data_IF_670176548004
#
_entry.id   IF_670176548004
#
_cell.length_a   1.000
_cell.length_b   1.000
_cell.length_c   1.000
_cell.angle_alpha   90.00
_cell.angle_beta   90.00
_cell.angle_gamma   90.00
#
_symmetry.space_group_name_H-M   'P 1'
#
loop_
_entity.id
_entity.type
_entity.pdbx_description
1 polymer ?
#
# COMPACT_ATOMS: atom_id res chain seq x y z
N UNK A 1 10.66 3.33 18.80
CA UNK A 1 10.87 3.58 17.60
C UNK A 1 10.05 5.38 17.83
N UNK A 2 10.44 6.70 16.99
CA UNK A 2 9.78 7.97 17.17
C UNK A 2 8.50 7.04 16.81
N UNK A 3 7.38 8.39 16.89
CA UNK A 3 6.53 7.85 16.29
C UNK A 3 6.25 8.19 14.78
N UNK A 4 6.93 8.53 14.00
CA UNK A 4 7.21 8.37 12.75
C UNK A 4 7.38 7.22 11.91
N UNK A 5 8.45 6.40 12.66
CA UNK A 5 9.08 5.29 11.99
C UNK A 5 7.45 4.35 11.98
N UNK A 6 7.21 3.74 13.67
CA UNK A 6 5.94 3.26 13.75
C UNK A 6 4.64 3.55 12.98
N UNK A 7 4.65 4.64 12.48
CA UNK A 7 3.24 5.14 11.56
C UNK A 7 3.89 4.87 10.54
N UNK A 8 4.79 4.73 9.69
CA UNK A 8 5.43 4.57 8.26
C UNK A 8 5.20 3.35 8.20
N UNK A 9 5.14 2.25 9.02
CA UNK A 9 5.43 0.99 8.94
C UNK A 9 4.11 0.46 8.86
N UNK A 10 3.32 1.09 10.04
CA UNK A 10 2.20 0.85 9.98
C UNK A 10 1.57 1.25 9.14
N UNK A 11 1.34 1.98 8.07
CA UNK A 11 1.10 2.61 6.92
C UNK A 11 1.25 1.93 5.82
N UNK A 12 2.79 1.03 5.69
CA UNK A 12 3.30 0.16 4.78
C UNK A 12 2.20 -1.33 4.72
N UNK A 13 2.33 -1.47 6.05
CA UNK A 13 1.36 -2.82 6.50
C UNK A 13 -0.23 -2.12 5.71
N UNK A 14 -0.58 -1.71 6.40
CA UNK A 14 -2.15 -1.27 5.62
C UNK A 14 -2.16 -1.45 4.27
N UNK A 15 -1.16 -0.83 3.60
CA UNK A 15 -1.27 -0.81 2.29
C UNK A 15 -0.91 -1.61 1.29
N UNK A 16 0.28 -2.41 1.88
CA UNK A 16 -0.29 -3.98 1.32
C UNK A 16 -1.12 -5.18 1.32
N UNK A 17 -1.89 -4.65 2.70
CA UNK A 17 -3.27 -5.73 3.05
C UNK A 17 -4.30 -5.38 2.04
N UNK A 18 -4.32 -4.06 2.01
CA UNK A 18 -5.54 -3.29 0.84
C UNK A 18 -5.02 -3.89 -0.53
N UNK A 19 -3.92 -3.67 -0.93
CA UNK A 19 -3.25 -4.15 -2.06
C UNK A 19 -3.59 -5.52 -2.45
N UNK A 20 -3.34 -6.49 -1.44
CA UNK A 20 -3.31 -7.73 -1.35
C UNK A 20 -4.98 -8.58 -1.82
N UNK A 21 -5.73 -7.63 -1.09
CA UNK A 21 -7.44 -7.95 -0.83
C UNK A 21 -7.97 -7.46 -2.20
N UNK A 22 -7.43 -6.37 -2.73
CA UNK A 22 -7.89 -6.23 -3.74
C UNK A 22 -7.58 -6.90 -5.03
N UNK A 23 -6.42 -7.13 -5.29
CA UNK A 23 -6.24 -8.21 -5.67
C UNK A 23 -6.71 -9.30 -5.78
N UNK A 24 -6.40 -9.92 -4.89
CA UNK A 24 -7.00 -11.71 -4.79
C UNK A 24 -8.44 -11.59 -4.29
N UNK A 25 -9.71 -10.72 -4.36
CA UNK A 25 -10.82 -10.49 -4.30
C UNK A 25 -11.58 -9.86 -4.73
N UNK A 26 -11.42 -8.31 -4.61
CA UNK A 26 -12.12 -7.05 -5.07
C UNK A 26 -12.09 -7.37 -6.64
N UNK A 27 -10.96 -7.16 -7.41
CA UNK A 27 -10.74 -7.56 -9.03
C UNK A 27 -11.56 -8.48 -9.60
N UNK A 28 -12.05 -9.70 -8.93
CA UNK A 28 -12.47 -10.82 -9.62
C UNK A 28 -13.62 -10.60 -9.35
N UNK A 29 -14.34 -10.46 -7.67
CA UNK A 29 -15.59 -10.09 -7.53
C UNK A 29 -16.62 -8.74 -8.40
N UNK A 30 -15.22 -8.14 -8.93
CA UNK A 30 -16.39 -6.80 -9.91
C UNK A 30 -16.25 -7.00 -11.15
N UNK A 31 -15.62 -8.30 -11.61
CA UNK A 31 -15.63 -8.22 -13.25
C UNK A 31 -17.00 -8.40 -13.78
N UNK A 32 -18.30 -8.67 -12.72
CA UNK A 32 -19.55 -8.14 -13.70
C UNK A 32 -19.90 -6.83 -13.82
N UNK A 33 -19.27 -6.01 -13.11
CA UNK A 33 -19.46 -4.40 -13.57
C UNK A 33 -18.62 -3.76 -13.57
N UNK A 34 -18.28 -3.21 -14.92
CA UNK A 34 -17.06 -2.30 -15.79
C UNK A 34 -16.46 -1.54 -14.66
N UNK A 35 -17.68 -0.66 -14.29
CA UNK A 35 -17.74 0.50 -13.68
C UNK A 35 -16.38 -0.04 -12.18
N UNK A 36 -17.84 -0.74 -11.57
CA UNK A 36 -16.21 -1.29 -10.25
C UNK A 36 -15.72 -1.70 -10.21
N UNK A 37 -14.98 -2.61 -11.66
CA UNK A 37 -13.99 -3.19 -11.60
C UNK A 37 -12.71 -1.75 -12.12
N UNK A 38 -13.12 -0.67 -12.91
CA UNK A 38 -12.13 0.44 -13.08
C UNK A 38 -11.87 1.17 -11.81
N UNK A 39 -12.97 1.27 -11.07
CA UNK A 39 -12.25 1.57 -9.54
C UNK A 39 -11.54 1.03 -8.68
N UNK A 40 -11.71 0.03 -8.77
CA UNK A 40 -10.80 -1.00 -8.23
C UNK A 40 -9.45 -1.35 -8.80
N UNK A 41 -9.36 -1.40 -10.63
CA UNK A 41 -8.02 -1.53 -10.85
C UNK A 41 -7.00 -0.31 -10.73
N UNK A 42 -8.19 1.54 -10.48
CA UNK A 42 -7.35 2.38 -10.06
C UNK A 42 -6.84 2.37 -9.36
N UNK A 43 -7.69 2.04 -7.82
CA UNK A 43 -7.41 2.21 -6.53
C UNK A 43 -6.04 1.24 -6.28
N UNK A 44 -6.10 -0.14 -6.98
CA UNK A 44 -4.67 -0.74 -6.25
C UNK A 44 -3.92 -0.11 -7.41
N UNK A 45 -3.43 0.89 -8.49
CA UNK A 45 -2.57 1.03 -8.76
C UNK A 45 -2.47 2.20 -7.94
N UNK A 46 -2.80 3.04 -7.43
CA UNK A 46 -2.63 4.04 -6.40
C UNK A 46 -2.22 3.79 -4.98
N UNK A 47 -2.55 2.51 -4.41
CA UNK A 47 -2.65 1.64 -3.10
C UNK A 47 -0.71 1.19 -3.66
N UNK A 48 -0.18 0.62 -5.07
CA UNK A 48 0.61 -0.18 -5.35
C UNK A 48 2.01 1.10 -5.21
N UNK A 49 1.80 2.37 -5.56
CA UNK A 49 2.47 3.65 -5.78
C UNK A 49 2.45 3.59 -4.17
N UNK A 50 2.00 3.62 -3.27
CA UNK A 50 2.06 4.23 -2.13
C UNK A 50 3.19 3.15 -1.10
N UNK A 51 2.74 1.90 -1.81
CA UNK A 51 3.61 0.65 -1.17
C UNK A 51 5.34 0.82 -1.49
N UNK A 52 5.43 1.58 -2.37
CA UNK A 52 6.68 1.62 -2.98
C UNK A 52 7.32 3.26 -2.50
N UNK A 53 6.09 4.15 -2.42
CA UNK A 53 6.99 5.55 -1.73
C UNK A 53 7.09 5.25 0.17
N UNK A 54 6.30 4.73 0.83
CA UNK A 54 6.84 3.90 1.96
C UNK A 54 7.59 3.31 2.48
N UNK A 55 7.73 2.33 1.25
CA UNK A 55 9.35 1.37 1.43
C UNK A 55 10.43 2.23 1.30
N UNK A 56 10.77 3.18 0.19
CA UNK A 56 11.44 3.98 -0.62
C UNK A 56 12.03 4.81 1.32
N UNK A 57 11.04 5.52 1.82
CA UNK A 57 11.51 5.99 2.71
C UNK A 57 11.63 5.12 4.17
N UNK A 58 11.32 3.68 4.69
CA UNK A 58 11.75 3.10 5.57
C UNK A 58 13.19 2.87 5.12
N UNK A 59 13.47 2.71 3.87
CA UNK A 59 15.49 1.92 3.25
C UNK A 59 15.53 3.30 3.69
N UNK A 60 15.21 4.80 3.46
CA UNK A 60 16.32 5.64 3.63
C UNK A 60 16.32 6.27 4.99
N UNK A 61 15.38 5.54 5.91
CA UNK A 61 15.48 5.60 7.67
C UNK A 61 16.77 4.40 7.71
N UNK A 62 16.55 3.03 7.53
CA UNK A 62 17.50 2.32 7.38
C UNK A 62 18.59 3.04 7.50
N UNK A 63 19.11 3.98 6.15
CA UNK A 63 20.30 4.15 5.68
C UNK A 63 20.87 4.91 6.67
N UNK A 64 19.93 5.91 6.91
CA UNK A 64 20.22 7.29 7.78
C UNK A 64 20.45 7.04 9.24
N UNK A 65 20.45 6.00 9.86
CA UNK A 65 20.40 5.41 11.21
C UNK A 65 19.34 5.77 11.97
N UNK A 66 18.30 6.42 11.27
CA UNK A 66 17.36 7.32 11.99
C UNK A 66 15.79 6.41 12.51
N UNK A 67 16.02 5.03 11.73
CA UNK A 67 15.11 4.06 11.97
C UNK A 67 15.20 3.49 13.83
N UNK A 68 15.09 4.80 14.87
CA UNK A 68 15.40 3.91 16.34
C UNK A 68 13.87 4.44 16.86
#
# INVERSE_FOLDING_TARGET
>A
MKNHNYDIVKMLFAALDDSHRIEKYYLEDSKACAQCHEVFVKMKQDIDGHVEMLRAELVRHAKEDSFN
#
